data_IF_023729930413
#
_entry.id   IF_023729930413
#
_cell.length_a   1.000
_cell.length_b   1.000
_cell.length_c   1.000
_cell.angle_alpha   90.00
_cell.angle_beta   90.00
_cell.angle_gamma   90.00
#
_symmetry.space_group_name_H-M   'P 1'
#
loop_
_entity.id
_entity.type
_entity.pdbx_description
1 polymer ?
#
# COMPACT_ATOMS: atom_id res chain seq x y z
N UNK A 1 -17.26 -1.35 -11.79
CA UNK A 1 -16.32 -2.12 -10.31
C UNK A 1 -15.06 -2.30 -10.95
N UNK A 2 -14.02 -1.58 -10.00
CA UNK A 2 -13.04 -2.44 -10.02
C UNK A 2 -12.42 -3.71 -9.77
N UNK A 3 -12.35 -4.21 -10.38
CA UNK A 3 -11.88 -5.90 -10.28
C UNK A 3 -10.37 -6.37 -9.86
N UNK A 4 -10.37 -6.25 -8.62
CA UNK A 4 -9.39 -6.66 -7.76
C UNK A 4 -9.07 -8.15 -8.12
N UNK A 5 -7.56 -8.37 -8.51
CA UNK A 5 -6.63 -9.44 -9.04
C UNK A 5 -6.19 -10.58 -8.22
N UNK A 6 -5.87 -9.31 -7.49
CA UNK A 6 -4.95 -10.29 -5.68
C UNK A 6 -5.53 -9.11 -4.72
N UNK A 7 -5.96 -10.35 -3.96
CA UNK A 7 -6.11 -9.80 -2.64
C UNK A 7 -4.83 -11.02 -1.10
N UNK A 8 -4.80 -10.18 -0.24
CA UNK A 8 -4.52 -10.72 1.03
C UNK A 8 -5.11 -11.04 2.00
N UNK A 9 -4.79 -12.45 2.87
CA UNK A 9 -5.32 -12.62 3.78
C UNK A 9 -5.47 -10.95 4.91
N UNK A 10 -6.04 -11.02 6.25
CA UNK A 10 -5.88 -10.18 6.94
C UNK A 10 -4.65 -10.20 7.65
N UNK A 11 -3.59 -9.14 8.24
CA UNK A 11 -2.61 -9.32 8.58
C UNK A 11 -2.07 -8.12 9.48
N UNK A 12 -0.96 -8.19 10.41
CA UNK A 12 -1.23 -6.77 11.45
C UNK A 12 -0.20 -6.26 10.51
N UNK A 13 -0.35 -4.64 10.56
CA UNK A 13 0.09 -3.95 10.16
C UNK A 13 1.13 -2.80 10.54
N UNK A 14 2.11 -2.50 11.27
CA UNK A 14 2.65 -1.72 12.39
C UNK A 14 3.56 0.02 11.84
N UNK A 15 3.46 0.11 10.20
CA UNK A 15 3.73 1.21 9.61
C UNK A 15 2.58 2.44 8.93
N UNK A 16 1.67 2.58 9.52
CA UNK A 16 0.34 3.38 9.24
C UNK A 16 0.02 4.46 10.16
N UNK A 17 0.93 5.17 11.32
CA UNK A 17 1.10 6.00 11.92
C UNK A 17 0.81 5.32 13.67
N UNK A 18 1.36 4.62 13.89
CA UNK A 18 1.97 4.20 15.09
C UNK A 18 0.47 3.29 15.98
N UNK A 19 -0.42 2.98 15.11
CA UNK A 19 -1.37 1.75 16.19
C UNK A 19 -1.12 0.48 15.36
N UNK A 20 -1.49 -0.31 15.78
CA UNK A 20 -1.53 -1.97 15.41
C UNK A 20 -2.48 -2.07 14.42
N UNK A 21 -2.90 -2.13 13.35
CA UNK A 21 -4.23 -2.24 12.63
C UNK A 21 -4.02 -3.63 12.09
N UNK A 22 -5.20 -3.97 11.69
CA UNK A 22 -5.54 -5.42 10.83
C UNK A 22 -5.83 -4.33 9.50
N UNK A 23 -5.03 -5.07 8.54
CA UNK A 23 -4.84 -4.90 7.07
C UNK A 23 -5.70 -5.58 6.27
N UNK A 24 -6.50 -5.96 5.42
CA UNK A 24 -6.45 -6.05 4.06
C UNK A 24 -6.06 -5.40 3.07
N UNK A 25 -4.94 -6.27 1.99
CA UNK A 25 -4.22 -5.37 0.83
C UNK A 25 -4.95 -6.11 -0.31
N UNK A 26 -5.68 -4.96 -1.56
CA UNK A 26 -6.27 -5.53 -2.45
C UNK A 26 -5.57 -4.93 -3.93
N UNK A 27 -5.38 -5.52 -4.83
CA UNK A 27 -4.51 -4.72 -6.34
C UNK A 27 -5.25 -4.97 -7.46
N UNK A 28 -5.30 -4.13 -8.47
CA UNK A 28 -5.85 -4.07 -9.19
C UNK A 28 -5.22 -5.23 -10.56
N UNK A 29 -5.33 -5.51 -11.36
CA UNK A 29 -5.03 -6.39 -12.38
C UNK A 29 -3.29 -6.20 -12.99
N UNK A 30 -3.27 -4.81 -13.07
CA UNK A 30 -1.91 -4.21 -13.30
C UNK A 30 -1.10 -4.39 -11.81
N UNK A 31 -1.46 -4.10 -11.07
CA UNK A 31 -0.79 -4.12 -10.01
C UNK A 31 -0.46 -5.68 -9.68
N UNK A 32 -0.99 -6.72 -9.34
CA UNK A 32 -1.14 -8.25 -9.34
C UNK A 32 0.27 -8.77 -9.48
N UNK A 33 0.99 -9.04 -10.46
CA UNK A 33 1.83 -9.47 -10.62
C UNK A 33 3.37 -9.07 -9.62
N UNK A 34 3.17 -7.98 -9.85
CA UNK A 34 4.13 -7.28 -8.83
C UNK A 34 3.81 -7.43 -7.59
N UNK A 35 2.89 -7.09 -7.03
CA UNK A 35 2.48 -7.36 -5.19
C UNK A 35 2.68 -8.45 -5.16
N UNK A 36 2.30 -9.49 -5.67
CA UNK A 36 3.05 -11.35 -5.66
C UNK A 36 4.22 -11.40 -5.62
N UNK A 37 5.32 -10.71 -6.16
CA UNK A 37 6.77 -11.03 -7.04
C UNK A 37 7.23 -11.09 -5.16
N UNK A 38 7.78 -12.21 -5.06
CA UNK A 38 8.87 -12.27 -4.07
C UNK A 38 10.43 -12.27 -4.55
N UNK A 39 10.27 -11.24 -5.53
CA UNK A 39 11.78 -10.72 -6.14
C UNK A 39 11.97 -9.77 -5.66
N UNK A 40 13.34 -9.31 -5.05
CA UNK A 40 13.66 -7.80 -4.10
C UNK A 40 14.57 -6.57 -5.01
N UNK A 41 14.91 -7.40 -6.07
CA UNK A 41 15.33 -6.58 -7.03
C UNK A 41 14.38 -5.28 -7.57
N UNK A 42 15.21 -4.39 -8.13
CA UNK A 42 14.22 -3.36 -8.01
C UNK A 42 12.86 -3.43 -9.14
N UNK A 43 11.62 -4.05 -8.82
CA UNK A 43 10.45 -3.87 -9.50
C UNK A 43 9.61 -2.57 -9.21
N UNK A 44 9.04 -2.27 -10.44
CA UNK A 44 8.70 -1.06 -10.89
C UNK A 44 6.82 -1.49 -10.92
N UNK A 45 6.32 -0.65 -10.34
CA UNK A 45 4.44 -0.58 -10.70
C UNK A 45 4.43 -0.22 -12.09
N UNK A 46 3.66 -0.63 -12.69
CA UNK A 46 2.90 -0.07 -13.92
C UNK A 46 2.03 1.22 -13.74
N UNK A 47 2.09 2.15 -14.51
CA UNK A 47 1.64 3.43 -14.21
C UNK A 47 -0.08 2.99 -14.34
N UNK A 48 -0.77 3.46 -13.50
CA UNK A 48 -2.17 2.85 -13.11
C UNK A 48 -2.50 1.34 -12.63
N UNK A 49 -1.24 1.42 -11.77
CA UNK A 49 -1.21 0.27 -10.57
C UNK A 49 -2.23 0.93 -9.35
N UNK A 50 -3.14 0.14 -9.00
CA UNK A 50 -4.01 0.38 -7.92
C UNK A 50 -3.77 -0.70 -6.56
N UNK A 51 -3.39 -0.39 -5.34
CA UNK A 51 -3.41 -0.45 -3.87
C UNK A 51 -4.28 -0.31 -3.38
N UNK A 52 -4.90 -1.23 -2.37
CA UNK A 52 -6.41 -0.49 -1.77
C UNK A 52 -5.93 -1.31 -0.33
N UNK A 53 -5.97 -0.98 0.97
CA UNK A 53 -5.73 -1.36 1.95
C UNK A 53 -6.74 -0.81 2.63
N UNK A 54 -7.58 -1.79 3.09
CA UNK A 54 -8.56 -1.57 4.21
C UNK A 54 -8.17 -2.07 5.22
N UNK A 55 -8.00 -0.98 6.72
CA UNK A 55 -7.91 -1.12 7.90
C UNK A 55 -9.03 -1.05 8.42
N UNK A 56 -8.58 -2.16 9.55
CA UNK A 56 -9.51 -2.31 10.74
C UNK A 56 -8.67 -2.22 12.14
N UNK A 57 -9.38 -1.63 13.21
CA UNK A 57 -8.92 -1.31 14.61
C UNK A 57 -8.66 -3.17 14.96
N UNK A 58 -7.32 -3.76 15.43
CA UNK A 58 -7.27 -5.28 15.71
C UNK A 58 -8.07 -5.80 16.77
N UNK A 59 -8.64 -7.02 16.02
CA UNK A 59 -9.53 -8.04 16.75
C UNK A 59 -11.27 -7.12 16.02
N UNK A 60 -11.24 -6.38 15.45
CA UNK A 60 -12.92 -5.51 15.78
C UNK A 60 -12.82 -5.75 14.13
N UNK A 61 -14.39 -6.19 13.42
CA UNK A 61 -14.90 -6.61 12.31
C UNK A 61 -15.12 -4.98 11.49
N UNK A 62 -15.65 -3.76 12.16
CA UNK A 62 -15.26 -2.82 11.33
C UNK A 62 -14.32 -2.12 10.66
N UNK A 63 -14.70 -1.68 9.40
CA UNK A 63 -13.31 -1.44 8.57
C UNK A 63 -13.27 0.27 9.21
N UNK A 64 -12.17 1.03 9.69
CA UNK A 64 -11.77 2.28 10.23
C UNK A 64 -11.40 3.33 8.76
N UNK A 65 -10.96 3.32 7.62
CA UNK A 65 -10.30 3.85 6.42
C UNK A 65 -9.86 2.53 5.50
N UNK A 66 -9.76 3.56 4.29
CA UNK A 66 -9.45 2.34 3.48
C UNK A 66 -7.80 3.22 2.47
N UNK A 67 -6.68 3.39 2.54
CA UNK A 67 -5.78 4.06 2.16
C UNK A 67 -5.49 3.57 0.56
N UNK A 68 -5.57 4.22 -0.21
CA UNK A 68 -5.51 3.62 -1.74
C UNK A 68 -4.16 4.43 -2.17
N UNK A 69 -3.13 4.03 -2.91
CA UNK A 69 -2.26 3.99 -4.10
C UNK A 69 -2.28 3.72 -5.35
N UNK A 70 -2.16 5.08 -5.69
CA UNK A 70 -2.36 4.65 -7.61
C UNK A 70 -0.95 5.50 -8.51
N UNK A 71 -0.51 4.33 -8.90
CA UNK A 71 0.92 4.52 -9.37
C UNK A 71 0.57 5.76 -10.76
N UNK A 72 0.86 6.93 -10.58
CA UNK A 72 1.20 8.12 -11.54
C UNK A 72 2.74 7.81 -12.43
N UNK A 73 2.67 8.68 -13.42
CA UNK A 73 3.73 8.86 -14.65
C UNK A 73 4.86 9.59 -13.87
N UNK A 74 6.28 9.49 -14.24
CA UNK A 74 7.58 9.52 -13.71
C UNK A 74 7.70 11.10 -13.69
N UNK A 75 7.95 11.37 -12.02
CA UNK A 75 7.78 13.00 -12.20
C UNK A 75 6.59 13.68 -11.46
N UNK A 76 5.51 12.62 -11.23
CA UNK A 76 4.45 13.07 -10.64
C UNK A 76 4.36 13.54 -9.47
N UNK A 77 5.28 13.17 -8.57
CA UNK A 77 5.66 12.69 -6.91
C UNK A 77 6.73 12.27 -6.58
N UNK A 78 7.86 12.83 -7.08
CA UNK A 78 9.17 12.52 -6.43
C UNK A 78 9.30 11.88 -5.18
N UNK A 79 9.12 12.55 -4.29
CA UNK A 79 9.21 12.29 -2.93
C UNK A 79 8.18 10.92 -2.34
N UNK A 80 7.22 10.83 -3.34
CA UNK A 80 6.15 9.66 -3.18
C UNK A 80 6.25 8.44 -3.69
N UNK A 81 7.65 8.50 -4.17
CA UNK A 81 7.96 7.20 -5.66
C UNK A 81 6.80 7.36 -6.44
N UNK A 82 6.34 8.66 -7.06
CA UNK A 82 5.15 8.96 -7.74
C UNK A 82 3.90 8.29 -7.72
N UNK A 83 3.27 8.34 -6.78
CA UNK A 83 2.31 7.63 -6.33
C UNK A 83 1.36 8.52 -5.70
N UNK A 84 0.40 8.63 -6.23
CA UNK A 84 -0.87 9.21 -5.67
C UNK A 84 -1.62 8.53 -4.63
N UNK A 85 -2.31 9.37 -3.53
CA UNK A 85 -2.20 8.73 -2.10
C UNK A 85 -3.39 8.91 -1.98
N UNK A 86 -4.46 8.19 -1.28
CA UNK A 86 -5.94 8.68 -1.01
C UNK A 86 -6.29 8.14 0.52
N UNK A 87 -7.42 8.68 1.51
CA UNK A 87 -7.35 8.42 2.59
C UNK A 87 -9.32 8.70 2.25
N UNK A 88 -9.73 7.16 2.54
CA UNK A 88 -11.10 7.04 2.11
C UNK A 88 -11.74 6.38 3.64
N UNK A 89 -12.94 7.46 3.67
CA UNK A 89 -13.53 6.44 4.99
C UNK A 89 -14.82 5.28 4.26
N UNK A 90 -15.02 4.66 5.52
CA UNK A 90 -15.44 3.40 4.95
C UNK A 90 -17.28 3.80 4.22
N UNK A 91 -17.15 4.76 4.49
CA UNK A 91 -18.56 5.17 3.03
C UNK A 91 -17.81 5.29 1.75
N UNK A 92 -16.84 5.37 1.59
CA UNK A 92 -16.85 5.74 0.79
C UNK A 92 -15.77 7.59 -0.02
N UNK A 93 -16.17 8.36 1.13
CA UNK A 93 -16.49 9.47 0.80
C UNK A 93 -14.48 9.70 0.71
N UNK A 94 -14.57 10.49 -0.35
CA UNK A 94 -12.54 10.73 0.09
C UNK A 94 -12.20 12.02 0.70
N UNK A 95 -11.65 11.83 1.94
CA UNK A 95 -11.11 12.81 3.22
C UNK A 95 -9.98 13.26 2.52
N UNK A 96 -8.69 12.74 2.13
CA UNK A 96 -7.53 13.13 1.41
C UNK A 96 -7.16 12.62 0.48
N UNK A 97 -6.60 13.43 -0.56
CA UNK A 97 -5.72 12.88 -1.95
C UNK A 97 -5.06 13.11 -2.37
N UNK A 98 -4.02 13.15 -3.17
CA UNK A 98 -3.30 13.91 -4.71
C UNK A 98 -1.66 13.58 -3.57
N UNK A 99 -0.87 14.86 -3.81
CA UNK A 99 0.63 14.32 -3.40
C UNK A 99 0.80 14.78 -1.58
N UNK A 100 0.29 13.58 -1.29
CA UNK A 100 0.24 13.57 0.39
C UNK A 100 1.53 13.21 0.72
N UNK A 101 2.32 14.14 1.59
CA UNK A 101 3.57 14.22 1.86
C UNK A 101 3.99 13.21 3.19
N UNK A 102 3.23 13.06 3.93
CA UNK A 102 3.12 12.41 5.09
C UNK A 102 2.97 10.32 5.07
N UNK A 103 2.55 10.11 3.64
CA UNK A 103 2.84 9.09 3.07
C UNK A 103 4.08 8.92 2.29
N UNK A 104 4.52 9.83 1.60
CA UNK A 104 5.20 9.77 0.74
C UNK A 104 6.96 9.52 1.52
N UNK A 105 6.69 10.33 2.99
CA UNK A 105 7.89 10.10 3.79
C UNK A 105 8.42 8.57 3.78
N UNK A 106 7.18 7.72 4.07
CA UNK A 106 7.78 6.25 4.65
C UNK A 106 7.82 5.40 3.17
N UNK A 107 6.71 5.94 2.40
CA UNK A 107 6.75 5.30 0.93
C UNK A 107 8.35 5.18 0.10
N UNK A 108 8.53 6.66 -0.16
CA UNK A 108 10.07 6.38 -0.71
C UNK A 108 11.16 5.97 -0.43
N UNK A 109 11.06 4.86 1.06
CA UNK A 109 11.90 3.94 1.61
C UNK A 109 12.32 2.87 1.24
N UNK A 110 10.60 2.13 0.87
CA UNK A 110 10.54 0.91 0.27
C UNK A 110 11.15 0.61 -0.60
N UNK A 111 11.22 -0.54 -0.94
CA UNK A 111 12.10 -1.55 -2.03
C UNK A 111 11.85 -1.91 -2.93
N UNK A 112 10.46 -2.21 -3.42
CA UNK A 112 9.31 -2.35 -4.08
C UNK A 112 9.14 -0.97 -4.76
N UNK A 113 9.55 -0.01 -4.91
CA UNK A 113 8.69 1.14 -6.32
C UNK A 113 8.04 1.94 -5.08
N UNK A 114 7.93 1.91 -3.90
CA UNK A 114 7.10 2.50 -2.78
C UNK A 114 6.12 2.08 -2.14
N UNK A 115 6.37 -0.02 -2.09
CA UNK A 115 5.53 -0.94 -1.73
C UNK A 115 6.21 -1.48 -1.14
N UNK A 116 5.90 -1.48 0.56
CA UNK A 116 6.46 -2.24 1.62
C UNK A 116 6.52 -4.34 1.55
N UNK A 117 5.69 -4.62 0.53
CA UNK A 117 5.11 -5.67 -0.23
C UNK A 117 4.32 -6.70 0.46
N UNK A 118 3.59 -7.78 0.25
CA UNK A 118 2.94 -8.56 1.20
C UNK A 118 3.67 -9.08 2.52
N UNK A 119 3.19 -9.67 3.56
CA UNK A 119 3.44 -10.21 5.00
C UNK A 119 5.07 -10.78 4.78
N UNK A 120 4.51 -11.89 3.59
CA UNK A 120 6.02 -12.89 3.92
C UNK A 120 6.62 -12.24 3.28
N UNK A 121 7.12 -10.91 2.84
CA UNK A 121 8.33 -10.12 2.69
C UNK A 121 8.71 -9.56 3.51
N UNK A 122 7.66 -8.48 4.47
CA UNK A 122 7.99 -7.69 5.88
C UNK A 122 8.70 -8.96 6.95
N UNK A 123 8.05 -10.01 7.25
CA UNK A 123 8.83 -10.85 7.90
C UNK A 123 9.89 -11.44 8.06
N UNK A 124 10.87 -11.14 6.22
CA UNK A 124 12.35 -11.25 6.05
C UNK A 124 13.06 -10.07 6.18
N UNK A 125 12.51 -9.03 6.09
CA UNK A 125 13.29 -7.65 6.30
C UNK A 125 13.30 -7.24 7.72
N UNK A 126 12.71 -7.69 8.80
CA UNK A 126 12.78 -7.51 10.24
C UNK A 126 14.09 -8.51 10.88
N UNK A 127 14.41 -9.57 9.90
CA UNK A 127 15.40 -10.41 10.27
C UNK A 127 16.93 -9.85 9.39
N UNK A 128 17.06 -8.56 9.00
CA UNK A 128 18.27 -8.56 8.40
C UNK A 128 18.76 -7.00 9.05
N UNK A 129 18.20 -6.53 9.97
CA UNK A 129 18.71 -5.50 10.93
C UNK A 129 19.44 -6.54 11.96
N UNK A 130 20.20 -6.88 11.84
CA UNK A 130 21.55 -7.82 13.07
C UNK A 130 22.97 -7.32 12.50
#
# INVERSE_FOLDING_TARGET
MANYAAVTETYRATGHGASALDVRTQANGLAKDTWESTDTAEVSYPVGSVLVQTHRKAGEREVQALFVMEKKQAGYFPQGADWRYLVVKPTGVVENEGKLRHCGRCHVQARQDGVFGPPVLQSNQSRQIK
#
